data_IF_593572409618
#
_entry.id   IF_593572409618
#
_cell.length_a   1.000
_cell.length_b   1.000
_cell.length_c   1.000
_cell.angle_alpha   90.00
_cell.angle_beta   90.00
_cell.angle_gamma   90.00
#
_symmetry.space_group_name_H-M   'P 1'
#
loop_
_entity.id
_entity.type
_entity.pdbx_description
1 polymer ?
#
# COMPACT_ATOMS: atom_id res chain seq x y z
N UNK A 1 35.08 -52.97 -17.86
CA UNK A 1 34.49 -51.64 -18.94
C UNK A 1 34.22 -50.64 -18.27
N UNK A 2 34.53 -49.60 -17.74
CA UNK A 2 34.34 -48.95 -17.40
C UNK A 2 32.81 -48.24 -17.17
N UNK A 3 31.70 -47.67 -15.52
CA UNK A 3 30.87 -47.30 -15.42
C UNK A 3 31.30 -45.82 -15.48
N UNK A 4 30.80 -45.45 -16.21
CA UNK A 4 30.13 -43.64 -16.63
C UNK A 4 29.40 -43.29 -15.75
N UNK A 5 30.14 -42.43 -14.89
CA UNK A 5 29.43 -41.31 -13.63
C UNK A 5 29.25 -40.19 -14.59
N UNK A 6 27.33 -40.13 -14.34
CA UNK A 6 26.63 -38.72 -14.80
C UNK A 6 27.70 -37.73 -14.29
N UNK A 7 27.65 -37.23 -15.64
CA UNK A 7 28.09 -35.77 -16.03
C UNK A 7 27.19 -34.71 -15.33
N UNK A 8 28.03 -34.45 -14.06
CA UNK A 8 27.24 -33.65 -13.49
C UNK A 8 27.36 -31.87 -14.23
N UNK A 9 26.32 -31.52 -15.07
CA UNK A 9 26.76 -30.35 -15.26
C UNK A 9 27.09 -29.45 -14.42
N UNK A 10 27.94 -28.44 -14.37
CA UNK A 10 28.37 -27.44 -13.71
C UNK A 10 26.63 -26.47 -13.59
N UNK A 11 26.12 -26.23 -12.62
CA UNK A 11 25.37 -25.42 -12.15
C UNK A 11 25.58 -24.21 -12.24
N UNK A 12 25.27 -23.33 -13.18
CA UNK A 12 25.68 -22.01 -13.94
C UNK A 12 25.27 -21.45 -12.38
N UNK A 13 26.57 -20.62 -12.50
CA UNK A 13 27.27 -19.76 -11.00
C UNK A 13 25.83 -19.00 -10.27
N UNK A 14 24.64 -18.48 -11.74
CA UNK A 14 23.70 -17.27 -11.86
C UNK A 14 22.53 -18.33 -10.76
N UNK A 15 22.41 -19.27 -11.06
CA UNK A 15 21.65 -19.98 -9.50
C UNK A 15 22.28 -20.58 -8.28
N UNK A 16 23.13 -19.90 -8.50
CA UNK A 16 24.09 -20.14 -6.78
C UNK A 16 23.79 -19.04 -5.65
N UNK A 17 23.09 -19.38 -4.69
CA UNK A 17 22.72 -18.36 -4.09
C UNK A 17 23.77 -17.99 -3.48
N UNK A 18 23.86 -16.35 -2.62
CA UNK A 18 24.67 -15.61 -2.18
C UNK A 18 24.92 -16.83 -0.54
N UNK A 19 26.75 -16.57 -0.55
CA UNK A 19 26.80 -17.73 0.14
C UNK A 19 27.51 -16.85 1.61
N UNK A 20 27.19 -15.64 1.57
CA UNK A 20 27.75 -15.05 3.04
C UNK A 20 26.26 -14.46 3.79
N UNK A 21 26.37 -14.34 5.07
CA UNK A 21 25.28 -13.42 5.98
C UNK A 21 25.08 -12.22 5.25
N UNK A 22 23.70 -11.96 5.06
CA UNK A 22 22.85 -10.51 5.26
C UNK A 22 23.56 -9.86 6.04
N UNK A 23 23.32 -8.36 6.12
CA UNK A 23 23.63 -7.49 6.41
C UNK A 23 23.01 -7.67 8.10
N UNK A 24 23.46 -7.41 9.07
CA UNK A 24 23.08 -7.67 10.18
C UNK A 24 21.48 -6.75 11.05
N UNK A 25 21.76 -5.62 10.59
CA UNK A 25 20.64 -4.48 11.13
C UNK A 25 19.56 -4.58 9.75
N UNK A 26 19.14 -5.30 8.65
CA UNK A 26 19.06 -5.08 7.70
C UNK A 26 17.48 -6.02 8.44
N UNK A 27 15.88 -5.69 8.09
CA UNK A 27 14.79 -5.77 8.52
C UNK A 27 14.66 -7.21 7.87
N UNK A 28 14.10 -7.92 7.96
CA UNK A 28 13.40 -9.08 7.27
C UNK A 28 12.74 -9.07 6.30
N UNK A 29 12.31 -9.45 5.17
CA UNK A 29 12.07 -9.13 3.59
C UNK A 29 10.25 -9.42 4.23
N UNK A 30 9.69 -8.92 3.22
CA UNK A 30 8.43 -8.99 3.52
C UNK A 30 7.47 -9.53 1.94
N UNK A 31 6.78 -11.08 2.07
CA UNK A 31 6.11 -10.93 0.83
C UNK A 31 4.66 -11.48 1.12
N UNK A 32 3.63 -10.88 0.46
CA UNK A 32 2.18 -10.75 0.98
C UNK A 32 1.90 -11.80 -0.05
N UNK A 33 1.74 -13.12 -0.20
CA UNK A 33 0.91 -14.09 -0.86
C UNK A 33 -0.06 -13.63 -1.65
N UNK A 34 -0.93 -12.60 -1.45
CA UNK A 34 -2.40 -12.18 -1.79
C UNK A 34 -2.59 -10.90 -1.64
N UNK A 35 -1.94 -9.64 -2.59
CA UNK A 35 -2.03 -8.08 -2.43
C UNK A 35 -2.94 -7.99 -1.77
N UNK A 36 -4.37 -8.69 -2.79
CA UNK A 36 -5.64 -8.31 -3.15
C UNK A 36 -5.90 -9.78 -2.13
N UNK A 37 -6.49 -9.71 -1.24
CA UNK A 37 -6.77 -10.86 0.10
C UNK A 37 -8.39 -11.74 -0.37
N UNK A 38 -8.38 -12.65 0.05
CA UNK A 38 -9.82 -13.48 -0.48
C UNK A 38 -10.53 -12.96 1.27
N UNK A 39 -9.54 -13.02 2.23
CA UNK A 39 -10.24 -13.09 3.29
C UNK A 39 -10.60 -11.10 4.01
N UNK A 40 -11.86 -11.21 4.02
CA UNK A 40 -12.63 -9.51 3.53
C UNK A 40 -12.07 -8.73 5.50
N UNK A 41 -11.69 -9.54 6.64
CA UNK A 41 -11.26 -8.90 7.27
C UNK A 41 -10.13 -8.18 7.62
N UNK A 42 -9.30 -8.07 6.29
CA UNK A 42 -8.09 -7.89 6.28
C UNK A 42 -8.12 -6.10 5.92
N UNK A 43 -9.18 -6.35 5.19
CA UNK A 43 -9.51 -4.22 5.02
C UNK A 43 -10.20 -3.60 6.24
N UNK A 44 -9.09 -2.68 6.28
CA UNK A 44 -9.51 -1.95 7.46
C UNK A 44 -10.37 -0.37 6.88
N UNK A 45 -11.30 -0.14 7.39
CA UNK A 45 -12.21 0.93 7.12
C UNK A 45 -11.63 2.29 7.40
N UNK A 46 -11.44 3.52 6.55
CA UNK A 46 -11.21 4.51 6.97
C UNK A 46 -12.11 5.34 6.45
N UNK A 47 -12.94 5.37 5.76
CA UNK A 47 -14.31 6.68 5.95
C UNK A 47 -15.37 5.82 4.76
N UNK A 48 -16.49 6.13 4.91
CA UNK A 48 -18.11 5.30 4.32
C UNK A 48 -17.70 4.77 2.87
N UNK A 49 -17.22 3.81 2.53
CA UNK A 49 -17.21 3.32 1.40
C UNK A 49 -15.93 2.96 0.72
N UNK A 50 -15.06 3.62 1.66
CA UNK A 50 -13.37 3.65 1.56
C UNK A 50 -12.74 2.37 2.50
N UNK A 51 -11.55 1.67 2.08
CA UNK A 51 -11.37 0.42 2.61
C UNK A 51 -9.66 0.80 2.78
N UNK A 52 -9.08 0.38 3.56
CA UNK A 52 -7.36 0.26 3.48
C UNK A 52 -6.51 -0.83 3.52
N UNK A 53 -5.83 -1.29 3.11
CA UNK A 53 -4.96 -2.77 3.27
C UNK A 53 -3.69 -2.26 3.29
N UNK A 54 -2.83 -2.60 4.35
CA UNK A 54 -1.56 -2.22 4.50
C UNK A 54 -0.60 -3.56 3.65
N UNK A 55 0.22 -2.87 3.21
CA UNK A 55 1.50 -4.15 2.64
C UNK A 55 2.82 -3.92 3.12
N UNK A 56 3.06 -2.86 3.48
CA UNK A 56 4.03 -2.00 4.05
C UNK A 56 4.43 -1.22 4.89
N UNK A 57 4.73 -0.76 6.34
CA UNK A 57 4.49 0.12 7.29
C UNK A 57 5.82 0.66 7.75
N UNK A 58 6.90 1.25 6.78
CA UNK A 58 7.99 0.97 7.38
C UNK A 58 7.81 2.77 8.32
N UNK A 59 7.74 2.05 9.49
CA UNK A 59 7.82 2.96 10.99
C UNK A 59 9.27 3.50 11.24
N UNK A 60 10.37 3.43 10.93
CA UNK A 60 11.86 3.83 10.99
C UNK A 60 11.66 4.95 9.35
N UNK A 61 11.32 4.93 8.15
CA UNK A 61 11.36 5.34 7.52
C UNK A 61 10.13 6.61 7.30
N UNK A 62 8.87 6.30 7.57
CA UNK A 62 7.89 7.32 7.26
C UNK A 62 7.08 7.09 6.35
N UNK A 63 7.35 6.23 6.13
CA UNK A 63 5.54 5.54 4.46
C UNK A 63 5.49 4.72 4.73
N UNK A 64 4.19 4.31 4.00
CA UNK A 64 3.60 3.52 3.73
C UNK A 64 3.12 2.67 2.34
N UNK A 65 3.26 1.34 2.08
CA UNK A 65 2.50 1.18 1.35
C UNK A 65 1.19 0.19 1.57
N UNK A 66 0.46 0.24 0.87
CA UNK A 66 -0.98 -0.33 0.78
C UNK A 66 -2.12 -0.59 -0.55
N UNK A 67 -2.99 -1.06 -0.50
CA UNK A 67 -3.79 -1.10 -1.60
C UNK A 67 -5.45 0.07 -0.69
N UNK A 68 -6.02 1.06 -1.75
CA UNK A 68 -7.20 1.33 -1.12
C UNK A 68 -8.00 0.66 -2.00
N UNK A 69 -8.62 0.61 -1.35
CA UNK A 69 -10.15 0.23 -1.92
C UNK A 69 -11.36 0.61 -1.49
N UNK A 70 -11.96 1.19 -2.77
CA UNK A 70 -13.28 1.94 -2.70
C UNK A 70 -14.64 1.38 -3.86
N UNK A 71 -15.48 0.94 -2.84
CA UNK A 71 -16.44 0.46 -3.58
C UNK A 71 -17.55 1.30 -3.90
N UNK A 72 -18.63 1.08 -4.57
CA UNK A 72 -19.36 2.30 -5.22
C UNK A 72 -18.73 3.65 -5.60
N UNK A 73 -19.51 4.36 -5.27
CA UNK A 73 -19.20 6.44 -5.26
C UNK A 73 -18.41 6.25 -3.85
N UNK A 74 -17.19 7.20 -4.07
CA UNK A 74 -16.74 7.57 -2.85
C UNK A 74 -16.23 8.47 -3.08
N UNK A 75 -15.69 9.89 -1.89
CA UNK A 75 -14.87 10.70 -1.75
C UNK A 75 -13.57 10.11 -0.87
N UNK A 76 -12.82 10.72 -0.80
CA UNK A 76 -11.96 10.72 0.42
C UNK A 76 -11.09 12.08 0.42
N UNK A 77 -11.40 12.00 1.64
CA UNK A 77 -11.38 13.76 2.44
C UNK A 77 -9.87 14.67 1.74
N UNK A 78 -10.47 15.63 1.46
CA UNK A 78 -9.25 16.85 0.78
C UNK A 78 -7.79 15.88 1.76
N UNK A 79 -6.89 16.42 1.13
CA UNK A 79 -5.65 16.28 1.79
C UNK A 79 -4.53 16.61 0.77
N UNK A 80 -3.39 17.02 1.30
CA UNK A 80 -1.85 17.37 0.95
C UNK A 80 -0.80 16.06 1.87
N UNK A 81 0.14 16.03 0.64
CA UNK A 81 1.45 15.43 0.99
C UNK A 81 2.32 16.39 1.13
N UNK A 82 3.33 16.11 2.25
CA UNK A 82 4.73 16.78 1.71
C UNK A 82 5.78 16.18 1.17
N UNK A 83 5.57 15.03 0.61
CA UNK A 83 6.61 14.34 -0.10
C UNK A 83 5.78 13.24 -1.17
N UNK A 84 6.33 12.96 -1.97
CA UNK A 84 5.74 11.99 -3.30
C UNK A 84 4.78 10.98 -2.64
N UNK A 85 3.71 10.60 -3.47
CA UNK A 85 3.07 9.79 -3.78
C UNK A 85 3.36 9.09 -5.55
N UNK A 86 3.27 7.73 -5.13
CA UNK A 86 3.16 6.87 -6.68
C UNK A 86 1.79 6.03 -6.18
N UNK A 87 1.05 5.81 -7.25
CA UNK A 87 -0.50 4.83 -7.46
C UNK A 87 -0.29 4.06 -8.49
N UNK A 88 -0.39 2.61 -8.70
CA UNK A 88 -0.59 1.93 -9.80
C UNK A 88 -1.97 1.38 -9.72
N UNK A 89 -3.41 1.55 -10.21
CA UNK A 89 -4.73 1.27 -10.70
C UNK A 89 -4.74 0.12 -11.24
N UNK A 90 -4.78 -0.93 -9.81
CA UNK A 90 -5.46 -2.53 -10.31
C UNK A 90 -6.44 -2.72 -10.89
N UNK A 91 -7.70 -2.06 -10.37
CA UNK A 91 -9.11 -2.34 -10.78
C UNK A 91 -9.55 -0.64 -10.77
N UNK A 92 -10.98 -1.11 -11.73
CA UNK A 92 -11.99 0.45 -11.93
C UNK A 92 -10.80 1.54 -12.22
N UNK A 93 -11.38 2.80 -11.65
CA UNK A 93 -10.89 3.69 -12.06
C UNK A 93 -11.12 4.71 -11.21
N UNK A 94 -10.29 6.04 -11.33
CA UNK A 94 -10.68 7.16 -9.98
C UNK A 94 -9.76 8.60 -10.85
N UNK A 95 -10.12 9.90 -9.96
CA UNK A 95 -9.57 11.16 -10.49
C UNK A 95 -9.47 11.90 -9.65
N UNK A 96 -8.61 12.84 -9.29
CA UNK A 96 -8.66 14.11 -8.70
C UNK A 96 -9.30 15.12 -8.89
N UNK A 97 -10.16 15.87 -7.94
CA UNK A 97 -11.07 17.13 -8.59
C UNK A 97 -10.53 18.39 -9.02
N UNK A 98 -9.08 17.98 -8.66
CA UNK A 98 -7.85 19.60 -9.48
C UNK A 98 -7.68 18.84 -10.35
N UNK A 99 -7.85 18.15 -11.11
CA UNK A 99 -7.01 17.71 -12.50
C UNK A 99 -8.08 17.30 -13.59
N UNK A 100 -7.58 17.10 -14.83
CA UNK A 100 -8.29 16.76 -16.09
C UNK A 100 -7.92 15.40 -16.69
N UNK A 101 -7.42 14.93 -15.69
CA UNK A 101 -7.20 13.06 -16.07
C UNK A 101 -7.58 12.39 -15.27
N UNK A 102 -8.16 11.45 -15.84
CA UNK A 102 -8.47 9.86 -15.20
C UNK A 102 -7.41 8.86 -15.39
N UNK A 103 -7.89 7.84 -14.28
CA UNK A 103 -6.41 7.02 -13.86
C UNK A 103 -7.53 5.40 -14.13
N UNK A 104 -7.40 5.17 -15.06
CA UNK A 104 -7.99 4.21 -15.14
C UNK A 104 -6.88 2.55 -14.99
N UNK A 105 -7.43 1.25 -14.79
CA UNK A 105 -7.04 -0.07 -14.60
C UNK A 105 -5.52 0.27 -15.23
N UNK A 106 -4.51 -0.55 -14.79
CA UNK A 106 -2.93 -0.30 -15.38
C UNK A 106 -2.72 0.74 -15.46
N UNK A 107 -2.83 2.06 -15.19
CA UNK A 107 -2.65 3.43 -15.50
C UNK A 107 -1.43 3.72 -13.74
N UNK A 108 -0.09 4.60 -14.16
CA UNK A 108 0.67 5.05 -13.20
C UNK A 108 -0.07 6.31 -12.75
N UNK A 109 0.18 6.90 -11.74
CA UNK A 109 0.13 8.09 -11.20
C UNK A 109 1.29 8.61 -10.57
N UNK A 110 1.83 9.78 -10.80
CA UNK A 110 2.16 10.16 -9.66
C UNK A 110 2.10 11.78 -9.30
N UNK A 111 1.66 11.84 -7.47
CA UNK A 111 1.48 12.93 -7.23
C UNK A 111 2.54 13.82 -6.24
N UNK A 112 2.32 14.91 -7.00
CA UNK A 112 3.92 15.78 -6.65
C UNK A 112 4.20 16.31 -5.16
N UNK A 113 5.08 16.14 -4.35
CA UNK A 113 4.81 17.04 -3.30
C UNK A 113 4.41 18.64 -3.43
N UNK A 114 3.62 18.75 -2.29
CA UNK A 114 2.51 19.70 -1.79
C UNK A 114 1.57 20.36 -2.51
N UNK A 115 0.96 19.27 -3.61
CA UNK A 115 -0.28 19.05 -3.62
C UNK A 115 -0.85 18.97 -3.12
N UNK A 116 -2.08 19.42 -2.67
CA UNK A 116 -3.68 19.36 -2.04
C UNK A 116 -4.97 18.57 -3.41
N UNK A 117 -4.78 17.33 -2.73
CA UNK A 117 -6.01 17.03 -3.90
C UNK A 117 -7.27 16.27 -3.04
N UNK A 118 -8.28 16.20 -3.85
CA UNK A 118 -9.76 15.25 -3.48
C UNK A 118 -9.77 14.31 -4.19
N UNK A 119 -9.01 12.85 -3.90
CA UNK A 119 -9.70 11.38 -4.73
C UNK A 119 -11.29 10.89 -4.58
N UNK A 120 -11.32 11.19 -6.09
CA UNK A 120 -13.23 11.01 -6.17
C UNK A 120 -12.85 9.63 -6.91
N UNK A 121 -14.03 8.72 -6.98
CA UNK A 121 -14.52 7.47 -7.49
C UNK A 121 -15.99 7.92 -8.21
N UNK A 122 -15.97 7.93 -9.15
CA UNK A 122 -17.53 8.46 -9.58
C UNK A 122 -18.54 7.43 -9.63
N UNK A 123 -19.93 7.73 -9.62
CA UNK A 123 -21.27 6.91 -9.55
C UNK A 123 -21.06 5.59 -10.36
N UNK A 124 -20.39 5.30 -11.46
CA UNK A 124 -20.37 4.10 -12.83
C UNK A 124 -19.53 3.08 -12.34
N UNK A 125 -18.32 3.24 -11.42
CA UNK A 125 -17.54 2.59 -10.99
C UNK A 125 -17.75 1.16 -9.61
N UNK A 126 -18.31 0.44 -10.28
CA UNK A 126 -18.35 -0.41 -8.89
C UNK A 126 -17.45 -0.85 -8.09
N UNK A 127 -16.16 -1.02 -7.87
CA UNK A 127 -14.81 -0.77 -7.37
C UNK A 127 -13.33 -0.48 -7.85
N UNK A 128 -13.03 0.07 -7.55
CA UNK A 128 -12.18 1.08 -7.50
C UNK A 128 -10.91 0.14 -6.15
N UNK A 129 -9.63 -0.85 -6.70
CA UNK A 129 -8.56 -0.94 -6.13
C UNK A 129 -7.18 -0.19 -6.67
N UNK A 130 -6.38 0.40 -5.24
CA UNK A 130 -5.34 1.03 -6.03
C UNK A 130 -3.90 1.09 -5.24
N UNK A 131 -2.88 0.35 -6.23
CA UNK A 131 -1.23 0.40 -5.06
C UNK A 131 -1.02 1.86 -4.56
N UNK A 132 -1.11 2.13 -3.98
CA UNK A 132 -0.32 2.80 -3.44
C UNK A 132 1.03 3.11 -2.31
N UNK A 133 2.35 4.00 -2.65
CA UNK A 133 2.91 3.87 -1.93
C UNK A 133 2.93 5.89 -1.34
N UNK A 134 2.86 6.19 -0.26
CA UNK A 134 2.47 7.04 0.03
C UNK A 134 4.01 7.33 1.58
N UNK A 135 4.40 8.52 1.15
CA UNK A 135 5.89 9.23 1.91
C UNK A 135 5.26 10.05 3.09
N UNK A 136 5.46 10.08 3.83
CA UNK A 136 5.42 11.14 5.08
C UNK A 136 4.31 11.06 5.37
N UNK A 137 3.80 11.99 5.47
CA UNK A 137 2.34 12.62 6.24
C UNK A 137 1.26 12.45 5.26
N UNK A 138 -0.07 12.39 5.43
CA UNK A 138 -1.27 13.29 4.27
C UNK A 138 -1.77 14.00 5.55
N UNK A 139 -1.78 15.07 5.07
CA UNK A 139 -2.67 16.08 5.85
C UNK A 139 -4.11 16.81 5.54
N UNK A 140 -5.11 15.97 6.49
CA UNK A 140 -6.49 16.65 5.89
C UNK A 140 -6.63 17.88 6.16
N UNK A 141 -7.13 18.66 4.94
CA UNK A 141 -7.53 20.34 4.94
C UNK A 141 -9.01 20.62 4.22
N UNK A 142 -9.43 21.96 5.11
CA UNK A 142 -10.70 21.89 4.42
C UNK A 142 -10.67 22.76 2.86
N UNK A 143 -11.99 23.02 2.71
CA UNK A 143 -11.59 23.82 1.31
C UNK A 143 -10.44 25.22 1.01
N UNK A 144 -10.21 25.99 2.48
CA UNK A 144 -9.16 27.12 2.24
C UNK A 144 -7.37 26.69 2.44
N UNK A 145 -7.43 25.24 2.60
CA UNK A 145 -6.12 24.36 2.67
C UNK A 145 -5.68 24.82 4.61
N UNK A 146 -7.04 24.86 5.51
CA UNK A 146 -6.40 24.94 6.57
C UNK A 146 -6.46 23.42 7.04
N UNK A 147 -5.21 23.12 7.64
CA UNK A 147 -5.29 21.86 8.35
C UNK A 147 -6.31 21.52 9.86
N UNK A 148 -6.86 20.20 9.43
CA UNK A 148 -7.74 19.75 10.35
C UNK A 148 -7.89 18.56 10.91
N UNK A 149 -6.56 17.23 10.22
CA UNK A 149 -5.69 16.60 10.74
C UNK A 149 -4.63 15.71 10.12
N UNK A 150 -4.29 14.50 10.30
CA UNK A 150 -3.13 14.10 9.59
C UNK A 150 -3.06 12.60 9.86
N UNK A 151 -2.81 11.86 8.59
CA UNK A 151 -2.56 10.18 9.19
C UNK A 151 -0.73 10.39 9.00
N UNK A 152 -0.09 9.50 9.68
CA UNK A 152 1.21 9.03 8.80
C UNK A 152 1.35 7.25 9.60
N UNK A 153 2.72 7.19 9.23
CA UNK A 153 2.33 5.39 9.33
C UNK A 153 2.19 5.08 11.14
N UNK A 154 2.43 5.58 11.96
CA UNK A 154 1.88 5.10 13.10
C UNK A 154 0.59 5.16 13.42
N UNK A 155 -0.24 6.54 13.14
CA UNK A 155 -1.97 6.62 13.22
C UNK A 155 -2.26 5.31 12.32
N UNK A 156 -1.88 4.95 10.91
CA UNK A 156 -1.81 3.88 10.30
C UNK A 156 -1.74 2.58 10.97
N UNK A 157 -0.82 2.25 11.41
CA UNK A 157 -0.51 1.04 12.53
C UNK A 157 -1.46 1.20 13.77
N UNK A 158 -1.66 2.25 14.61
CA UNK A 158 -2.81 2.34 15.30
C UNK A 158 -4.25 1.85 14.84
N UNK A 159 -4.69 2.37 13.65
CA UNK A 159 -6.07 2.28 13.36
C UNK A 159 -5.86 0.67 12.80
N UNK A 160 -4.83 0.55 12.31
CA UNK A 160 -4.95 -1.34 11.91
C UNK A 160 -4.96 -2.32 12.92
N UNK A 161 -4.30 -1.95 13.84
CA UNK A 161 -4.14 -2.71 15.23
C UNK A 161 -5.52 -2.89 16.44
N UNK A 162 -6.13 -1.46 16.09
CA UNK A 162 -7.66 -1.07 16.67
C UNK A 162 -8.46 -2.06 16.46
N UNK A 163 -8.87 -2.00 14.53
CA UNK A 163 -9.97 -3.43 13.71
C UNK A 163 -9.00 -4.45 13.84
N UNK A 164 -8.02 -4.78 13.91
CA UNK A 164 -7.43 -6.13 14.08
C UNK A 164 -7.48 -6.64 15.25
N UNK A 165 -7.97 -6.29 16.28
CA UNK A 165 -8.51 -6.85 17.79
C UNK A 165 -9.71 -6.83 17.50
N UNK A 166 -10.60 -6.33 17.04
CA UNK A 166 -12.16 -6.52 16.81
C UNK A 166 -12.61 -7.23 16.15
N UNK A 167 -12.10 -7.86 15.15
CA UNK A 167 -12.06 -8.56 13.89
C UNK A 167 -11.94 -10.26 13.60
N UNK A 168 -11.37 -10.30 14.60
CA UNK A 168 -10.32 -11.75 15.18
C UNK A 168 -9.97 -12.35 14.52
N UNK A 169 -8.50 -11.35 13.76
CA UNK A 169 -7.32 -11.52 13.44
C UNK A 169 -6.73 -11.44 14.65
N UNK A 170 -6.57 -10.38 16.03
CA UNK A 170 -5.69 -10.40 16.73
C UNK A 170 -5.07 -8.98 16.16
N UNK A 171 -4.44 -8.22 17.65
CA UNK A 171 -4.23 -6.69 17.74
C UNK A 171 -2.52 -7.09 17.11
N UNK A 172 -2.12 -8.09 17.05
CA UNK A 172 -0.69 -8.40 16.56
C UNK A 172 -0.47 -8.50 15.21
N UNK A 173 -1.71 -8.70 14.74
CA UNK A 173 -1.47 -9.36 13.15
C UNK A 173 -1.19 -8.30 11.88
N UNK A 174 -0.92 -6.91 12.60
CA UNK A 174 -0.37 -5.92 12.34
C UNK A 174 0.74 -6.02 11.90
N UNK A 175 1.60 -6.41 13.20
CA UNK A 175 3.00 -6.68 13.19
C UNK A 175 3.66 -7.06 11.73
N UNK A 176 3.10 -8.27 11.40
CA UNK A 176 3.47 -8.68 10.25
C UNK A 176 4.26 -7.66 9.25
N UNK A 177 3.42 -6.57 8.75
CA UNK A 177 3.16 -5.43 7.80
C UNK A 177 4.35 -4.74 8.61
N UNK A 178 4.93 -4.40 9.37
CA UNK A 178 5.74 -3.67 10.11
C UNK A 178 7.04 -3.44 9.98
N UNK A 179 7.86 -2.18 9.20
CA UNK A 179 9.35 -2.58 9.33
C UNK A 179 9.90 -1.32 9.49
#
# INVERSE_FOLDING_TARGET
MTKSDPIHSPVNDKWVPYRHPQPMDSPPELVIPNAIPTDERIWVPVEENVWFRPLLLAASRGYWMNLLRVRKSGVLSRHRHPQPVHAFVLKGEWRYLEHDWIATEGSYAYEAPGETHTLVVDPHVEEMITLFQVNGAMIYVDPDGKAIGFDDVFTRIEKCRAHYSQNGLGADYIDQFIR
#
